data_IF_771338536975
#
_entry.id   IF_771338536975
#
_cell.length_a   1.000
_cell.length_b   1.000
_cell.length_c   1.000
_cell.angle_alpha   90.00
_cell.angle_beta   90.00
_cell.angle_gamma   90.00
#
_symmetry.space_group_name_H-M   'P 1'
#
loop_
_entity.id
_entity.type
_entity.pdbx_description
1 polymer ?
#
# COMPACT_ATOMS: atom_id res chain seq x y z
N UNK A 1 -12.56 -65.42 -42.67
CA UNK A 1 -13.78 -66.18 -42.79
C UNK A 1 -14.36 -65.92 -41.05
N UNK A 2 -15.55 -64.74 -41.26
CA UNK A 2 -17.31 -65.31 -41.14
C UNK A 2 -16.69 -65.17 -39.17
N UNK A 3 -17.34 -64.60 -38.60
CA UNK A 3 -19.03 -63.11 -38.74
C UNK A 3 -19.15 -62.80 -37.79
N UNK A 4 -19.65 -61.76 -36.81
CA UNK A 4 -20.72 -61.34 -37.15
C UNK A 4 -21.55 -61.30 -35.35
N UNK A 5 -22.15 -61.07 -34.09
CA UNK A 5 -23.30 -60.22 -33.95
C UNK A 5 -23.41 -59.47 -33.41
N UNK A 6 -24.30 -58.51 -33.59
CA UNK A 6 -24.51 -57.38 -33.45
C UNK A 6 -26.10 -57.61 -32.61
N UNK A 7 -26.68 -56.89 -31.48
CA UNK A 7 -28.11 -56.72 -31.13
C UNK A 7 -27.93 -55.53 -29.77
N UNK A 8 -28.43 -54.33 -29.76
CA UNK A 8 -29.62 -53.20 -30.17
C UNK A 8 -30.87 -53.81 -29.20
N UNK A 9 -31.67 -52.99 -28.57
CA UNK A 9 -32.60 -52.27 -28.47
C UNK A 9 -32.21 -51.99 -26.97
N UNK A 10 -33.12 -50.57 -27.03
CA UNK A 10 -34.46 -49.93 -26.77
C UNK A 10 -34.87 -49.59 -25.36
N UNK A 11 -34.68 -48.33 -25.00
CA UNK A 11 -35.89 -47.36 -24.70
C UNK A 11 -37.02 -47.57 -24.18
N UNK A 12 -37.49 -46.63 -22.77
CA UNK A 12 -38.95 -46.13 -22.68
C UNK A 12 -38.22 -45.41 -21.13
N UNK A 13 -38.63 -44.05 -20.95
CA UNK A 13 -39.74 -43.00 -20.83
C UNK A 13 -40.22 -43.60 -19.19
N UNK A 14 -39.65 -42.31 -18.52
CA UNK A 14 -40.84 -42.28 -17.54
C UNK A 14 -40.76 -40.94 -17.31
N UNK A 15 -41.95 -40.55 -17.46
CA UNK A 15 -42.57 -38.72 -16.97
C UNK A 15 -42.58 -38.32 -15.39
N UNK A 16 -42.07 -37.19 -15.23
CA UNK A 16 -42.92 -36.53 -14.12
C UNK A 16 -44.34 -36.75 -13.52
N UNK A 17 -44.69 -35.94 -11.94
CA UNK A 17 -46.13 -35.50 -12.17
C UNK A 17 -45.66 -33.78 -11.74
N UNK A 18 -46.86 -33.07 -11.94
CA UNK A 18 -47.25 -32.15 -12.08
C UNK A 18 -47.31 -31.51 -10.90
N UNK A 19 -47.15 -30.59 -10.16
CA UNK A 19 -48.16 -29.61 -9.19
C UNK A 19 -48.50 -28.59 -9.85
N UNK A 20 -49.96 -28.49 -9.58
CA UNK A 20 -51.24 -27.34 -9.64
C UNK A 20 -50.85 -26.09 -9.38
N UNK A 21 -51.03 -25.12 -10.07
CA UNK A 21 -51.80 -24.08 -9.10
C UNK A 21 -53.09 -24.09 -9.00
N UNK A 22 -53.75 -23.17 -7.83
CA UNK A 22 -54.59 -22.20 -8.30
C UNK A 22 -54.77 -21.17 -7.11
N UNK A 23 -55.41 -19.44 -7.22
CA UNK A 23 -55.30 -18.59 -6.95
C UNK A 23 -56.76 -18.45 -5.46
N UNK A 24 -55.94 -17.23 -4.86
CA UNK A 24 -56.89 -16.43 -4.38
C UNK A 24 -56.13 -14.99 -3.40
N UNK A 25 -56.08 -13.99 -4.24
CA UNK A 25 -57.09 -12.93 -3.69
C UNK A 25 -57.46 -12.61 -2.09
N UNK A 26 -56.76 -11.46 -1.62
CA UNK A 26 -57.47 -11.19 -0.48
C UNK A 26 -56.42 -10.06 0.34
N UNK A 27 -56.58 -8.66 0.02
CA UNK A 27 -56.68 -7.68 0.97
C UNK A 27 -55.51 -7.15 1.97
N UNK A 28 -54.81 -5.79 2.15
CA UNK A 28 -54.26 -5.00 2.37
C UNK A 28 -55.04 -4.53 3.58
N UNK A 29 -54.54 -4.29 4.85
CA UNK A 29 -54.95 -3.31 5.98
C UNK A 29 -54.03 -2.46 5.97
N UNK A 30 -54.85 -1.43 5.89
CA UNK A 30 -53.98 0.21 5.60
C UNK A 30 -53.91 0.73 7.61
N UNK A 31 -53.00 2.01 7.62
CA UNK A 31 -53.27 2.88 8.65
C UNK A 31 -52.32 2.25 10.13
N UNK A 32 -51.71 3.14 11.02
CA UNK A 32 -51.39 4.39 11.21
C UNK A 32 -50.03 4.51 11.54
N UNK A 33 -49.21 5.93 11.03
CA UNK A 33 -49.47 7.05 11.58
C UNK A 33 -48.08 6.88 12.86
N UNK A 34 -46.72 7.14 12.76
CA UNK A 34 -45.84 7.88 14.05
C UNK A 34 -45.02 8.37 13.46
N UNK A 35 -44.70 10.11 13.21
CA UNK A 35 -44.31 10.73 13.45
C UNK A 35 -42.31 10.46 13.73
N UNK A 36 -41.47 10.68 12.86
CA UNK A 36 -40.11 11.39 13.51
C UNK A 36 -39.65 11.85 12.59
N UNK A 37 -38.97 13.24 13.53
CA UNK A 37 -38.46 14.67 12.74
C UNK A 37 -37.10 14.06 11.92
N UNK A 38 -36.98 14.67 10.92
CA UNK A 38 -36.67 15.19 9.45
C UNK A 38 -35.66 16.29 10.47
N UNK A 39 -34.51 15.82 11.11
CA UNK A 39 -32.96 16.73 11.03
C UNK A 39 -32.38 16.87 10.02
N UNK A 40 -32.34 17.68 9.04
CA UNK A 40 -31.76 17.82 7.88
C UNK A 40 -30.08 18.61 8.53
N UNK A 41 -29.30 17.54 8.59
CA UNK A 41 -27.44 17.83 8.88
C UNK A 41 -26.69 17.97 8.10
N UNK A 42 -26.86 18.99 7.37
CA UNK A 42 -25.71 19.81 6.30
C UNK A 42 -24.50 19.54 6.67
N UNK A 43 -24.17 18.58 6.18
CA UNK A 43 -22.63 17.95 6.63
C UNK A 43 -21.73 19.03 5.90
N UNK A 44 -21.16 19.83 6.05
CA UNK A 44 -19.94 20.37 5.56
C UNK A 44 -18.74 19.81 5.40
N UNK A 45 -18.65 19.71 4.26
CA UNK A 45 -17.50 19.14 3.69
C UNK A 45 -16.14 20.05 4.40
N UNK A 46 -15.38 19.94 5.23
CA UNK A 46 -14.29 21.05 5.65
C UNK A 46 -12.80 20.29 4.97
N UNK A 47 -12.83 20.66 3.93
CA UNK A 47 -11.47 20.79 3.39
C UNK A 47 -10.35 21.40 4.11
N UNK A 48 -9.50 21.03 4.92
CA UNK A 48 -8.32 21.58 5.41
C UNK A 48 -7.55 21.95 4.66
N UNK A 49 -7.34 23.12 3.79
CA UNK A 49 -6.75 23.39 3.20
C UNK A 49 -5.00 24.07 3.89
N UNK A 50 -3.64 23.11 3.53
CA UNK A 50 -3.00 22.58 3.83
C UNK A 50 -1.18 23.86 3.60
N UNK A 51 -2.25 24.98 3.13
CA UNK A 51 -0.96 26.11 2.63
C UNK A 51 -1.29 27.22 2.88
N UNK A 52 -2.01 27.55 4.05
CA UNK A 52 -2.08 28.95 4.42
C UNK A 52 -1.09 30.15 4.70
N UNK A 53 -0.50 30.54 4.16
CA UNK A 53 0.60 31.59 5.50
C UNK A 53 -0.05 32.25 6.20
N UNK A 54 0.84 32.03 7.44
CA UNK A 54 0.35 33.14 9.03
C UNK A 54 0.55 34.36 8.47
N UNK A 55 -0.64 35.22 8.46
CA UNK A 55 -0.75 36.31 8.55
C UNK A 55 -0.39 36.78 9.87
N UNK A 56 0.83 37.71 9.56
CA UNK A 56 1.68 38.40 10.50
C UNK A 56 0.68 39.61 10.96
N UNK A 57 0.43 40.00 12.36
CA UNK A 57 -0.04 41.42 13.30
C UNK A 57 0.60 42.49 12.83
N UNK A 58 -0.54 43.18 12.30
CA UNK A 58 -0.23 44.86 12.43
C UNK A 58 0.28 45.68 13.29
N UNK A 59 1.05 46.57 12.61
CA UNK A 59 1.81 47.36 14.28
C UNK A 59 0.93 48.95 13.67
N UNK A 60 0.96 49.76 14.62
CA UNK A 60 0.98 51.06 14.41
C UNK A 60 -0.26 51.46 14.60
N UNK A 61 -0.51 52.51 15.67
CA UNK A 61 -1.18 54.00 15.68
C UNK A 61 -2.07 54.43 16.38
N UNK A 62 -1.89 55.43 17.57
CA UNK A 62 -2.71 56.81 18.05
C UNK A 62 -2.70 56.97 19.36
N UNK A 63 -2.31 57.63 20.11
CA UNK A 63 -2.43 58.50 20.96
C UNK A 63 -3.74 58.97 22.36
N UNK A 64 -3.37 59.16 23.31
CA UNK A 64 -3.73 59.87 23.99
C UNK A 64 -3.81 59.77 25.90
N UNK A 65 -3.29 60.44 26.49
CA UNK A 65 -3.69 60.83 27.57
C UNK A 65 -3.94 60.68 29.02
N UNK A 66 -3.57 60.67 30.24
CA UNK A 66 -3.22 61.55 31.26
C UNK A 66 -4.14 60.88 32.63
N UNK A 67 -3.34 61.18 33.78
CA UNK A 67 -3.53 61.04 35.00
C UNK A 67 -3.93 59.46 36.24
N UNK A 68 -3.11 59.40 36.49
CA UNK A 68 -2.29 60.05 37.90
C UNK A 68 -1.63 59.29 39.54
N UNK A 69 -1.29 59.60 40.51
CA UNK A 69 -0.15 59.26 40.92
C UNK A 69 0.23 58.19 42.06
N UNK A 70 1.23 57.63 42.46
CA UNK A 70 1.37 58.07 43.53
C UNK A 70 2.96 57.68 44.24
N UNK A 71 3.24 58.49 45.02
CA UNK A 71 5.39 58.36 45.37
C UNK A 71 5.40 57.09 46.40
N UNK A 72 6.65 57.19 46.45
CA UNK A 72 6.91 56.69 47.67
C UNK A 72 8.88 56.70 47.90
N UNK A 73 9.73 57.52 48.54
CA UNK A 73 10.76 58.17 48.24
C UNK A 73 11.43 57.43 49.36
N UNK A 74 12.88 57.77 49.16
CA UNK A 74 14.13 57.66 50.38
C UNK A 74 14.93 56.07 50.58
N UNK A 75 16.06 56.63 51.37
CA UNK A 75 17.17 57.19 50.56
C UNK A 75 18.26 56.86 50.55
N UNK A 76 19.73 57.57 50.42
CA UNK A 76 20.90 56.98 49.41
C UNK A 76 21.65 56.67 51.23
N UNK A 77 23.02 56.34 50.66
CA UNK A 77 24.31 55.95 51.36
C UNK A 77 25.15 56.33 50.09
N UNK A 78 26.33 57.18 49.80
CA UNK A 78 27.48 57.12 48.86
C UNK A 78 28.33 56.27 49.35
N UNK A 79 29.54 56.58 48.71
CA UNK A 79 30.03 55.83 47.75
C UNK A 79 31.74 54.81 47.93
N UNK A 80 31.95 53.91 47.32
CA UNK A 80 33.59 53.87 47.57
C UNK A 80 34.13 54.01 46.14
N UNK A 81 35.59 54.34 45.54
CA UNK A 81 36.07 54.83 44.73
C UNK A 81 36.87 53.27 43.86
N UNK A 82 36.77 53.72 42.19
CA UNK A 82 37.62 52.57 41.53
C UNK A 82 38.71 52.83 41.32
N UNK A 83 39.83 51.98 40.66
CA UNK A 83 41.37 52.61 40.61
C UNK A 83 41.19 52.51 39.28
N UNK A 84 42.18 53.04 38.02
CA UNK A 84 42.04 53.48 36.98
C UNK A 84 42.50 52.91 35.70
N UNK A 85 41.51 53.19 34.64
CA UNK A 85 42.37 52.73 33.39
C UNK A 85 43.02 52.05 33.27
N UNK A 86 42.91 51.10 31.87
CA UNK A 86 43.92 49.86 31.16
C UNK A 86 43.39 49.83 29.88
N UNK A 87 44.24 50.59 28.77
CA UNK A 87 44.31 50.05 27.30
C UNK A 87 43.49 49.50 26.77
N UNK A 88 42.91 50.31 25.68
CA UNK A 88 41.91 50.07 24.45
C UNK A 88 42.41 49.14 23.43
N UNK A 89 42.47 47.64 23.82
CA UNK A 89 42.37 46.86 23.01
C UNK A 89 41.57 46.69 21.73
N UNK A 90 41.56 47.21 20.15
CA UNK A 90 40.79 46.85 19.35
C UNK A 90 40.58 45.82 18.97
N UNK A 91 39.26 45.47 18.66
CA UNK A 91 38.76 44.11 18.41
C UNK A 91 38.80 44.02 17.07
N UNK A 92 39.81 43.35 16.55
CA UNK A 92 39.55 43.25 15.21
C UNK A 92 38.08 41.99 15.08
N UNK A 93 36.95 43.11 14.09
CA UNK A 93 36.54 42.20 13.79
C UNK A 93 36.16 40.97 12.66
N UNK A 94 35.30 39.83 13.26
CA UNK A 94 35.67 38.62 12.84
C UNK A 94 35.42 38.45 11.00
N UNK A 95 35.98 38.34 10.30
CA UNK A 95 35.52 37.99 9.08
C UNK A 95 34.33 37.89 8.55
N UNK A 96 33.84 38.89 7.70
CA UNK A 96 32.50 38.59 7.37
C UNK A 96 32.37 37.14 6.16
N UNK A 97 31.71 36.01 6.84
CA UNK A 97 30.89 34.96 6.25
C UNK A 97 30.75 34.97 4.99
N UNK A 98 31.50 35.04 4.27
CA UNK A 98 31.35 35.17 2.58
C UNK A 98 29.92 34.53 1.78
N UNK A 99 29.31 34.84 1.75
CA UNK A 99 28.21 34.67 1.05
C UNK A 99 28.07 33.92 -0.16
N UNK A 100 27.15 32.70 -0.12
CA UNK A 100 27.50 32.04 -1.03
C UNK A 100 26.63 32.25 -2.38
N UNK A 101 27.09 31.85 -3.68
CA UNK A 101 26.47 32.56 -5.28
C UNK A 101 25.78 31.38 -5.08
N UNK A 102 24.74 31.30 -6.37
CA UNK A 102 24.00 30.94 -6.78
C UNK A 102 24.37 29.68 -7.15
N UNK A 103 25.43 29.41 -8.06
CA UNK A 103 26.27 28.53 -9.18
C UNK A 103 27.25 27.60 -7.40
N UNK A 104 27.45 28.56 -6.97
CA UNK A 104 28.50 27.43 -5.44
C UNK A 104 27.13 26.98 -4.78
N UNK A 105 26.20 27.53 -4.85
CA UNK A 105 24.83 26.20 -4.12
C UNK A 105 24.33 25.65 -5.08
N UNK A 106 24.35 25.79 -6.25
CA UNK A 106 23.79 24.43 -7.50
C UNK A 106 25.07 23.52 -7.88
N UNK A 107 26.54 24.04 -7.35
CA UNK A 107 27.29 22.99 -7.81
C UNK A 107 27.57 22.10 -6.80
N UNK A 108 26.65 21.76 -5.19
CA UNK A 108 26.55 21.40 -4.41
C UNK A 108 25.50 20.86 -4.14
N UNK A 109 24.35 20.74 -5.43
CA UNK A 109 23.26 20.26 -5.30
C UNK A 109 24.08 18.80 -5.82
N UNK A 110 23.16 17.68 -5.28
CA UNK A 110 23.84 16.22 -5.64
C UNK A 110 22.40 15.22 -5.81
N UNK A 111 22.53 14.40 -6.60
CA UNK A 111 21.43 13.44 -6.67
C UNK A 111 21.39 12.48 -4.97
N UNK A 112 20.19 12.35 -4.49
CA UNK A 112 20.12 11.65 -3.35
C UNK A 112 20.10 10.18 -3.77
N UNK A 113 20.88 9.47 -3.08
CA UNK A 113 21.03 7.86 -3.34
C UNK A 113 19.65 7.17 -2.88
N UNK A 114 19.52 6.13 -2.89
CA UNK A 114 18.47 4.85 -2.57
C UNK A 114 18.50 4.96 -1.23
N UNK A 115 20.01 4.58 -1.11
CA UNK A 115 20.14 3.97 0.41
C UNK A 115 20.02 5.77 1.36
N UNK A 116 20.45 6.51 1.02
CA UNK A 116 20.01 8.03 1.64
C UNK A 116 18.93 9.02 1.69
N UNK A 117 17.96 8.37 0.49
CA UNK A 117 16.39 8.74 1.23
C UNK A 117 15.93 7.50 1.54
N UNK A 118 16.41 6.22 1.87
CA UNK A 118 15.98 5.38 3.00
C UNK A 118 16.16 5.45 4.38
N UNK A 119 17.71 6.24 4.46
CA UNK A 119 18.24 6.43 5.68
C UNK A 119 17.63 7.39 6.77
N UNK A 120 17.52 8.27 5.66
CA UNK A 120 16.40 10.13 6.29
C UNK A 120 15.39 9.41 6.26
N UNK A 121 14.36 8.79 5.80
CA UNK A 121 12.76 8.40 5.36
C UNK A 121 12.57 6.54 5.65
N UNK A 122 13.11 6.50 6.76
CA UNK A 122 12.94 4.65 7.09
C UNK A 122 11.42 4.58 7.77
N UNK A 123 10.87 5.93 8.39
CA UNK A 123 9.28 5.79 8.55
C UNK A 123 8.64 5.73 7.24
N UNK A 124 8.78 6.35 6.59
CA UNK A 124 8.12 5.95 5.26
C UNK A 124 7.75 4.42 4.16
N UNK A 125 8.53 3.96 5.03
CA UNK A 125 8.57 2.17 4.52
C UNK A 125 8.19 1.83 5.49
N UNK A 126 7.87 2.00 7.20
CA UNK A 126 7.82 1.01 8.03
C UNK A 126 8.64 0.93 8.88
N UNK A 127 9.56 0.97 8.46
CA UNK A 127 11.12 0.63 9.37
C UNK A 127 11.87 1.96 10.08
N UNK A 128 11.21 2.56 11.41
CA UNK A 128 10.93 3.71 11.89
C UNK A 128 11.54 2.99 13.48
N UNK A 129 11.01 2.15 13.86
CA UNK A 129 11.69 1.43 15.03
C UNK A 129 11.97 -0.52 14.89
N UNK A 130 12.89 -0.70 15.74
CA UNK A 130 12.85 -2.00 15.45
C UNK A 130 11.76 -3.33 15.56
N UNK A 131 10.80 -2.96 16.60
CA UNK A 131 9.62 -3.95 16.68
C UNK A 131 8.87 -4.26 15.07
N UNK A 132 8.87 -2.68 15.05
CA UNK A 132 8.33 -2.52 13.56
C UNK A 132 8.52 -3.44 12.64
N UNK A 133 10.18 -2.98 12.52
CA UNK A 133 10.82 -3.51 11.16
C UNK A 133 10.49 -4.98 11.33
N UNK A 134 10.79 -5.39 11.88
CA UNK A 134 10.88 -7.18 12.01
C UNK A 134 8.88 -7.64 11.60
N UNK A 135 8.08 -6.79 12.27
CA UNK A 135 6.60 -7.01 11.53
C UNK A 135 6.81 -6.05 10.01
N UNK A 136 7.07 -5.21 9.70
CA UNK A 136 6.87 -5.10 8.39
C UNK A 136 7.84 -6.06 7.40
N UNK A 137 9.41 -6.25 7.75
CA UNK A 137 9.68 -7.06 6.65
C UNK A 137 8.88 -8.93 6.96
N UNK A 138 8.30 -9.39 7.62
CA UNK A 138 7.61 -10.70 7.80
C UNK A 138 6.14 -10.41 6.92
N UNK A 139 5.55 -9.13 7.05
CA UNK A 139 4.48 -8.70 6.74
C UNK A 139 4.66 -8.57 4.79
N UNK A 140 5.63 -7.70 4.72
CA UNK A 140 5.91 -7.56 2.99
C UNK A 140 6.73 -9.11 2.53
N UNK A 141 6.84 -10.44 3.50
CA UNK A 141 7.73 -11.55 2.91
C UNK A 141 6.06 -12.54 2.85
N UNK A 142 5.44 -12.40 3.36
CA UNK A 142 4.33 -13.30 3.43
C UNK A 142 3.36 -12.58 2.51
N UNK A 143 3.02 -11.43 2.19
CA UNK A 143 1.77 -10.62 0.98
C UNK A 143 2.76 -10.93 -0.21
N UNK A 144 4.22 -11.23 -0.07
CA UNK A 144 4.64 -11.74 -1.51
C UNK A 144 4.54 -13.35 -1.98
N UNK A 145 4.39 -13.93 -0.69
CA UNK A 145 4.41 -15.69 -1.15
C UNK A 145 3.27 -15.75 -1.52
N UNK A 146 1.74 -14.91 -0.64
CA UNK A 146 0.28 -15.17 -0.54
C UNK A 146 -0.18 -14.95 -2.05
N UNK A 147 0.49 -13.76 -2.54
CA UNK A 147 0.11 -13.33 -3.86
C UNK A 147 0.44 -13.95 -5.16
N UNK A 148 2.76 -14.90 -4.87
CA UNK A 148 2.32 -15.45 -5.79
C UNK A 148 1.98 -16.56 -5.99
N UNK A 149 1.54 -17.48 -5.17
CA UNK A 149 0.85 -18.53 -4.80
C UNK A 149 -0.45 -18.15 -5.51
N UNK A 150 -1.30 -17.31 -5.56
CA UNK A 150 -2.89 -17.41 -5.66
C UNK A 150 -2.76 -16.97 -7.30
N UNK A 151 -2.15 -15.92 -7.44
CA UNK A 151 -1.33 -16.06 -9.65
C UNK A 151 -1.08 -16.73 -10.12
N UNK A 152 -0.47 -17.66 -9.51
CA UNK A 152 -0.14 -19.00 -10.41
C UNK A 152 -1.30 -20.28 -10.13
N UNK A 153 -2.38 -20.34 -9.20
CA UNK A 153 -3.16 -20.95 -9.36
C UNK A 153 -3.65 -22.09 -7.89
N UNK A 154 -2.21 -21.54 -7.03
CA UNK A 154 -1.91 -22.58 -6.36
C UNK A 154 -2.10 -22.39 -5.00
N UNK A 155 -2.82 -23.19 -4.36
CA UNK A 155 -3.13 -23.14 -3.20
C UNK A 155 -2.19 -22.91 -2.16
N UNK A 156 -1.87 -21.70 -1.05
CA UNK A 156 -0.64 -21.35 -0.59
C UNK A 156 -0.36 -22.48 0.59
N UNK A 157 0.97 -22.59 0.73
CA UNK A 157 1.46 -23.64 1.68
C UNK A 157 2.39 -22.72 2.21
N UNK A 158 2.55 -21.88 3.34
CA UNK A 158 3.82 -21.53 3.76
C UNK A 158 4.72 -21.48 5.22
N UNK A 159 6.11 -21.51 5.42
CA UNK A 159 6.62 -21.85 6.67
C UNK A 159 7.31 -20.64 7.11
N UNK A 160 7.43 -19.77 8.29
CA UNK A 160 7.85 -18.66 8.70
C UNK A 160 8.14 -19.36 9.50
N UNK A 161 9.85 -18.85 9.55
CA UNK A 161 10.71 -19.08 10.51
C UNK A 161 11.36 -18.26 10.97
N UNK A 162 11.04 -17.59 12.36
CA UNK A 162 12.11 -15.94 12.78
C UNK A 162 13.08 -16.70 14.06
N UNK A 163 14.06 -16.72 14.29
CA UNK A 163 15.36 -17.17 14.39
C UNK A 163 15.79 -16.01 15.07
N UNK A 164 16.02 -16.00 17.04
CA UNK A 164 17.11 -15.12 17.44
C UNK A 164 18.37 -15.47 17.46
N UNK A 165 19.29 -14.43 16.70
CA UNK A 165 20.46 -14.60 16.41
C UNK A 165 21.27 -13.76 17.63
N UNK A 166 20.88 -12.60 18.00
CA UNK A 166 21.61 -11.95 19.13
C UNK A 166 20.15 -11.42 19.65
N UNK A 167 20.42 -10.83 20.40
CA UNK A 167 19.27 -10.12 21.24
C UNK A 167 18.57 -8.56 20.28
N UNK A 168 19.11 -7.97 19.35
CA UNK A 168 18.73 -7.16 18.71
C UNK A 168 18.92 -7.87 17.16
N UNK A 169 18.99 -8.98 16.87
CA UNK A 169 18.95 -9.45 15.39
C UNK A 169 18.53 -10.67 15.23
N UNK A 170 17.76 -10.56 14.51
CA UNK A 170 16.95 -11.89 14.03
C UNK A 170 16.86 -12.60 12.62
N UNK A 171 17.20 -14.15 12.46
CA UNK A 171 16.92 -14.44 11.26
C UNK A 171 15.42 -14.54 10.47
N UNK A 172 15.03 -14.07 9.50
CA UNK A 172 13.62 -13.84 9.07
C UNK A 172 13.31 -15.45 7.98
N UNK A 173 13.20 -16.09 7.68
CA UNK A 173 13.44 -16.67 6.68
C UNK A 173 11.41 -17.30 6.35
N UNK A 174 11.34 -17.31 4.89
CA UNK A 174 9.80 -17.96 4.60
C UNK A 174 9.89 -18.66 3.52
N UNK A 175 9.50 -19.78 3.56
CA UNK A 175 9.36 -20.96 2.11
C UNK A 175 7.76 -20.95 1.83
N UNK A 176 7.70 -20.48 0.87
CA UNK A 176 6.74 -21.19 0.14
C UNK A 176 6.82 -21.91 -0.96
N UNK A 177 5.58 -22.49 -1.08
CA UNK A 177 4.96 -23.51 -2.79
C UNK A 177 4.72 -22.90 -3.64
N UNK A 178 4.57 -21.59 -4.25
CA UNK A 178 4.43 -20.74 -5.34
C UNK A 178 5.24 -20.81 -6.60
N UNK A 179 5.12 -20.79 -7.80
CA UNK A 179 5.15 -20.89 -9.04
C UNK A 179 7.26 -20.95 -9.35
N UNK A 180 7.68 -20.69 -8.28
CA UNK A 180 9.07 -20.12 -7.63
C UNK A 180 9.34 -18.56 -8.62
N UNK A 181 10.61 -18.30 -8.62
CA UNK A 181 11.10 -16.91 -9.60
C UNK A 181 11.74 -17.51 -10.55
N UNK A 182 11.69 -17.26 -12.10
CA UNK A 182 12.57 -17.10 -12.72
C UNK A 182 14.27 -16.95 -12.68
N UNK A 183 15.59 -17.17 -13.36
CA UNK A 183 16.85 -17.22 -12.79
C UNK A 183 17.11 -15.61 -12.77
N UNK A 184 16.60 -15.41 -13.78
CA UNK A 184 17.15 -13.38 -14.42
C UNK A 184 16.39 -12.81 -13.98
N UNK A 185 15.21 -12.95 -13.14
CA UNK A 185 14.47 -12.03 -12.59
C UNK A 185 14.92 -11.89 -11.04
N UNK A 186 15.42 -12.84 -10.47
CA UNK A 186 15.91 -13.01 -8.55
C UNK A 186 16.46 -11.61 -8.09
N UNK A 187 17.42 -10.99 -8.57
CA UNK A 187 18.31 -9.95 -8.59
C UNK A 187 17.46 -8.98 -8.87
N UNK A 188 16.63 -8.83 -9.84
CA UNK A 188 15.55 -7.47 -9.58
C UNK A 188 14.79 -7.66 -8.82
N UNK A 189 14.19 -8.40 -8.62
CA UNK A 189 12.97 -8.60 -7.62
C UNK A 189 13.32 -8.31 -6.02
N UNK A 190 14.66 -8.93 -5.72
CA UNK A 190 15.10 -8.60 -4.44
C UNK A 190 16.12 -7.76 -4.64
N UNK A 191 17.04 -7.20 -5.34
CA UNK A 191 18.01 -5.94 -5.76
C UNK A 191 17.59 -4.74 -6.40
N UNK A 192 16.48 -4.76 -6.54
CA UNK A 192 16.19 -3.00 -7.43
C UNK A 192 14.67 -2.76 -6.37
N UNK A 193 14.82 -1.26 -6.09
CA UNK A 193 14.20 -0.65 -5.65
C UNK A 193 12.86 -0.13 -6.82
N UNK A 194 11.63 -0.06 -6.59
CA UNK A 194 10.52 0.35 -7.18
C UNK A 194 10.42 -0.58 -8.99
N UNK A 195 10.24 -2.50 -8.37
CA UNK A 195 10.95 -3.10 -9.66
C UNK A 195 9.25 -4.34 -9.11
N UNK A 196 8.73 -4.51 -10.03
CA UNK A 196 7.70 -4.97 -10.08
C UNK A 196 6.38 -5.20 -11.04
N UNK A 197 5.58 -6.38 -11.10
CA UNK A 197 4.48 -5.91 -12.07
C UNK A 197 3.28 -5.33 -11.40
N UNK A 198 2.90 -4.89 -10.03
CA UNK A 198 1.84 -4.28 -9.65
C UNK A 198 1.33 -2.89 -10.02
N UNK A 199 2.64 -2.28 -9.96
CA UNK A 199 2.52 -0.82 -11.10
C UNK A 199 1.88 -0.17 -11.54
N UNK A 200 1.29 -1.15 -12.66
CA UNK A 200 0.98 -0.90 -14.04
C UNK A 200 -0.85 -1.04 -14.05
N UNK A 201 -1.09 -2.04 -13.23
CA UNK A 201 -2.68 -2.65 -13.29
C UNK A 201 -2.94 -2.21 -11.90
N UNK A 202 -4.66 -0.87 -11.76
CA UNK A 202 -5.20 -0.85 -10.71
C UNK A 202 -6.21 -2.18 -10.58
N UNK A 203 -5.31 -3.44 -9.66
CA UNK A 203 -6.51 -4.44 -9.38
C UNK A 203 -6.00 -4.41 -7.65
N UNK A 204 -7.08 -5.14 -7.12
CA UNK A 204 -6.73 -5.34 -5.64
C UNK A 204 -5.93 -6.30 -5.24
N UNK A 205 -4.61 -6.08 -4.54
CA UNK A 205 -3.38 -6.57 -4.14
C UNK A 205 -3.02 -6.15 -2.75
N UNK A 206 -1.95 -7.53 -2.35
CA UNK A 206 -1.65 -6.52 -0.98
C UNK A 206 -0.48 -6.10 -1.32
N UNK A 207 0.10 -5.55 -1.41
CA UNK A 207 1.13 -5.08 -1.83
C UNK A 207 0.91 -3.94 -3.50
N UNK A 208 1.20 -2.64 -3.05
CA UNK A 208 0.37 -1.72 -4.05
C UNK A 208 1.61 -0.91 -4.64
N UNK A 209 3.20 -0.72 -4.54
CA UNK A 209 4.20 -0.27 -4.26
C UNK A 209 5.49 -0.94 -5.05
N UNK A 210 5.18 -2.10 -5.25
CA UNK A 210 6.44 -2.79 -5.36
C UNK A 210 7.77 -2.54 -4.86
N UNK A 211 7.80 -1.92 -3.50
CA UNK A 211 9.21 -1.77 -2.90
C UNK A 211 9.42 -2.64 -2.05
N UNK A 212 8.39 -3.45 -0.87
CA UNK A 212 7.93 -4.25 -0.01
C UNK A 212 9.38 -5.03 0.75
N UNK A 213 9.60 -5.99 -0.42
CA UNK A 213 10.02 -7.00 0.18
C UNK A 213 11.61 -6.55 -0.14
N UNK A 214 12.11 -5.75 -1.24
CA UNK A 214 13.27 -5.14 -1.80
C UNK A 214 13.78 -3.86 -0.64
N UNK A 215 13.21 -3.31 0.27
CA UNK A 215 12.74 -1.95 1.17
C UNK A 215 13.21 -3.25 2.75
N UNK A 216 12.59 -4.30 2.84
CA UNK A 216 12.95 -5.49 3.96
C UNK A 216 14.33 -5.49 3.56
N UNK A 217 15.22 -6.01 2.34
CA UNK A 217 16.13 -6.79 1.88
C UNK A 217 17.00 -5.47 2.18
N UNK A 218 17.21 -3.98 2.00
CA UNK A 218 18.08 -3.16 2.03
C UNK A 218 18.02 -2.21 3.76
N UNK A 219 16.93 -3.09 4.64
CA UNK A 219 16.77 -2.32 5.91
C UNK A 219 17.99 -3.66 6.71
N UNK A 220 17.82 -4.89 6.02
CA UNK A 220 18.76 -6.01 6.62
C UNK A 220 19.88 -5.83 6.23
N UNK A 221 20.45 -5.84 4.92
CA UNK A 221 21.43 -5.03 4.37
C UNK A 221 22.46 -3.84 5.05
N UNK A 222 21.53 -2.52 5.89
CA UNK A 222 21.86 -1.57 6.22
C UNK A 222 22.03 -1.96 7.51
N UNK A 223 21.47 -2.54 8.15
CA UNK A 223 21.48 -2.79 10.09
C UNK A 223 22.60 -3.86 10.14
N UNK A 224 22.59 -5.04 9.17
CA UNK A 224 23.16 -6.46 9.23
C UNK A 224 24.86 -6.27 8.55
N UNK A 225 24.60 -5.95 7.65
CA UNK A 225 25.63 -6.22 6.76
C UNK A 225 25.55 -7.32 5.52
N UNK A 226 24.47 -8.24 6.04
CA UNK A 226 24.36 -9.34 5.19
C UNK A 226 23.49 -9.16 3.91
N UNK A 227 24.03 -9.86 2.81
CA UNK A 227 22.98 -10.46 1.89
C UNK A 227 21.55 -11.08 2.04
N UNK A 228 20.27 -10.48 0.90
CA UNK A 228 19.44 -11.22 1.40
C UNK A 228 19.92 -12.80 0.62
N UNK A 229 19.54 -13.84 1.27
CA UNK A 229 19.72 -15.78 0.63
C UNK A 229 18.15 -15.53 -0.08
N UNK A 230 18.20 -16.06 -1.12
CA UNK A 230 17.27 -16.60 -1.91
C UNK A 230 17.03 -17.90 -2.36
N UNK A 231 16.47 -18.70 -2.03
CA UNK A 231 16.92 -20.31 -3.25
C UNK A 231 15.17 -20.02 -4.02
N UNK A 232 14.85 -20.21 -5.22
CA UNK A 232 13.66 -20.29 -6.10
C UNK A 232 13.97 -21.39 -6.63
N UNK A 233 13.57 -22.68 -7.16
CA UNK A 233 12.71 -23.17 -7.77
C UNK A 233 11.63 -23.33 -8.83
N UNK A 234 11.53 -23.24 -10.03
CA UNK A 234 10.20 -22.93 -11.15
C UNK A 234 9.81 -24.02 -11.75
N UNK A 235 9.84 -25.42 -11.25
CA UNK A 235 9.50 -26.82 -11.58
C UNK A 235 10.25 -28.13 -11.48
N UNK A 236 9.37 -29.40 -10.78
CA UNK A 236 10.90 -30.74 -10.61
C UNK A 236 11.65 -30.83 -11.90
N UNK A 237 11.35 -30.81 -12.79
CA UNK A 237 12.20 -31.10 -14.05
C UNK A 237 13.66 -29.60 -13.90
N UNK A 238 13.45 -28.82 -13.08
CA UNK A 238 14.43 -27.51 -13.50
C UNK A 238 15.14 -27.37 -12.20
N UNK A 239 16.53 -27.14 -12.31
CA UNK A 239 17.48 -26.63 -10.80
C UNK A 239 16.65 -25.64 -9.68
N UNK A 240 16.82 -25.87 -8.85
CA UNK A 240 16.75 -24.95 -7.35
C UNK A 240 18.38 -24.07 -7.77
N UNK A 241 17.85 -22.47 -7.58
CA UNK A 241 19.07 -21.77 -7.78
C UNK A 241 19.06 -20.90 -6.42
N UNK A 242 20.44 -20.92 -5.66
CA UNK A 242 20.61 -19.94 -4.54
C UNK A 242 21.46 -19.35 -5.64
N UNK A 243 20.89 -17.54 -4.55
CA UNK A 243 21.63 -16.33 -4.47
C UNK A 243 21.86 -15.02 -3.38
N UNK A 244 22.79 -14.84 -3.47
CA UNK A 244 23.40 -14.09 -2.51
C UNK A 244 23.23 -12.56 -2.45
N UNK A 245 22.12 -11.46 -2.80
CA UNK A 245 21.57 -10.88 -3.46
C UNK A 245 22.15 -9.16 -2.14
N UNK A 246 23.00 -8.69 -2.74
CA UNK A 246 23.02 -7.13 -2.32
C UNK A 246 22.47 -5.99 -2.97
N UNK A 247 21.89 -4.54 -2.44
CA UNK A 247 21.57 -3.43 -3.46
C UNK A 247 22.78 -2.69 -3.19
N UNK A 248 23.01 -2.21 -4.31
CA UNK A 248 23.88 -1.44 -4.83
C UNK A 248 22.96 0.12 -4.40
N UNK A 249 23.18 0.81 -3.38
CA UNK A 249 22.66 1.83 -2.80
C UNK A 249 22.11 3.18 -3.42
N UNK A 250 24.28 3.04 -4.05
CA UNK A 250 24.11 4.57 -5.43
C UNK A 250 23.28 4.35 -6.02
N UNK A 251 23.65 3.11 -6.52
CA UNK A 251 22.87 3.04 -8.31
C UNK A 251 21.53 2.53 -7.95
N UNK A 252 21.12 1.91 -7.00
CA UNK A 252 19.78 1.05 -6.94
C UNK A 252 19.34 -0.15 -8.08
N UNK A 253 21.06 -0.99 -8.01
CA UNK A 253 21.09 -1.68 -8.93
C UNK A 253 21.49 -3.20 -8.10
N UNK A 254 21.25 -4.09 -8.47
CA UNK A 254 21.37 -5.45 -7.88
C UNK A 254 22.82 -6.05 -8.00
N UNK A 255 23.51 -6.22 -6.59
CA UNK A 255 24.72 -6.56 -6.73
C UNK A 255 24.92 -7.94 -6.56
N UNK A 256 24.96 -8.85 -7.02
CA UNK A 256 24.93 -10.43 -6.83
C UNK A 256 26.49 -11.19 -6.52
N UNK A 257 26.11 -11.36 -5.36
CA UNK A 257 27.64 -12.18 -4.83
C UNK A 257 27.91 -13.63 -4.79
N UNK A 258 26.83 -14.33 -4.83
CA UNK A 258 26.62 -15.87 -4.83
C UNK A 258 25.28 -16.02 -6.38
N UNK A 259 25.72 -16.96 -7.06
CA UNK A 259 24.42 -17.78 -7.84
C UNK A 259 25.74 -19.21 -8.19
N UNK A 260 24.68 -20.09 -7.49
CA UNK A 260 25.05 -21.84 -7.65
C UNK A 260 23.57 -22.04 -7.46
N UNK A 261 23.47 -23.42 -8.44
CA UNK A 261 22.65 -24.37 -7.99
C UNK A 261 22.81 -25.13 -6.65
N UNK A 262 21.16 -25.20 -6.59
CA UNK A 262 21.44 -26.23 -4.68
C UNK A 262 20.14 -27.31 -4.53
N UNK A 263 20.54 -28.05 -4.09
CA UNK A 263 19.59 -28.66 -3.39
C UNK A 263 18.17 -28.10 -3.30
N UNK A 264 16.94 -28.69 -3.82
CA UNK A 264 16.12 -28.32 -3.16
C UNK A 264 14.83 -29.78 -3.28
N UNK A 265 14.17 -29.93 -1.55
CA UNK A 265 13.36 -31.38 -1.32
C UNK A 265 11.74 -31.03 -2.32
N UNK A 266 11.24 -29.12 -2.72
CA UNK A 266 10.42 -29.32 -2.91
C UNK A 266 10.30 -29.10 -4.86
N UNK A 267 9.02 -29.14 -5.21
CA UNK A 267 8.85 -29.60 -6.99
C UNK A 267 8.78 -27.94 -7.27
N UNK A 268 8.61 -27.16 -6.73
CA UNK A 268 8.71 -25.86 -6.81
C UNK A 268 8.16 -25.15 -5.68
N UNK A 269 9.06 -23.88 -5.58
CA UNK A 269 8.59 -22.64 -4.59
C UNK A 269 9.93 -21.66 -4.15
N UNK A 270 9.84 -20.53 -3.24
CA UNK A 270 11.17 -20.04 -2.93
C UNK A 270 10.69 -19.51 -1.37
N UNK A 271 12.27 -19.87 -0.93
CA UNK A 271 12.85 -19.52 0.29
C UNK A 271 13.63 -18.09 0.42
N UNK A 272 12.83 -17.08 1.24
CA UNK A 272 13.65 -16.17 1.47
C UNK A 272 14.15 -15.85 2.49
N UNK A 273 15.27 -15.43 3.20
CA UNK A 273 15.82 -15.45 4.11
C UNK A 273 16.77 -14.04 3.99
N UNK A 274 16.73 -13.23 5.21
CA UNK A 274 17.40 -11.76 5.82
C UNK A 274 17.47 -11.73 7.41
N UNK A 275 18.84 -11.57 7.51
CA UNK A 275 19.34 -11.07 8.49
C UNK A 275 19.08 -9.49 8.83
N UNK A 276 18.45 -9.14 10.25
CA UNK A 276 17.72 -7.92 9.84
C UNK A 276 18.04 -7.43 11.64
N UNK A 277 17.88 -5.92 12.33
CA UNK A 277 18.39 -5.79 13.50
C UNK A 277 16.78 -5.47 13.68
N UNK A 278 16.20 -5.92 15.34
CA UNK A 278 14.79 -5.90 15.45
C UNK A 278 14.07 -6.28 16.64
N UNK A 279 13.58 -6.33 17.28
CA UNK A 279 12.94 -6.57 18.50
C UNK A 279 11.61 -7.30 18.57
N UNK A 280 12.04 -8.41 19.29
CA UNK A 280 10.53 -9.64 19.30
C UNK A 280 9.65 -9.07 20.07
N UNK A 281 8.77 -8.71 20.06
CA UNK A 281 7.69 -8.80 21.15
C UNK A 281 6.34 -8.89 21.44
N UNK A 282 5.60 -9.78 22.11
CA UNK A 282 4.50 -10.60 22.11
C UNK A 282 3.16 -9.80 22.39
N UNK A 283 1.92 -9.98 21.82
CA UNK A 283 0.64 -9.30 22.09
C UNK A 283 0.36 -8.18 21.14
N UNK A 284 -0.57 -7.72 21.61
CA UNK A 284 -1.05 -7.18 20.44
C UNK A 284 -0.29 -6.63 19.19
N UNK A 285 -0.47 -6.14 17.71
CA UNK A 285 0.59 -5.78 16.85
C UNK A 285 1.81 -6.61 16.88
N UNK A 286 2.26 -7.35 17.51
CA UNK A 286 3.26 -8.31 17.57
C UNK A 286 3.23 -9.18 16.05
N UNK A 287 4.42 -9.37 15.57
CA UNK A 287 4.57 -10.26 14.61
C UNK A 287 3.89 -12.10 14.45
N UNK A 288 3.66 -12.99 16.01
CA UNK A 288 2.42 -13.26 16.18
C UNK A 288 1.39 -13.11 15.45
N UNK A 289 0.44 -11.72 16.13
CA UNK A 289 -0.36 -11.55 16.45
C UNK A 289 -0.74 -11.43 14.87
N UNK A 290 0.09 -10.58 14.24
CA UNK A 290 -0.31 -10.49 12.29
C UNK A 290 -0.11 -11.54 11.57
N UNK A 291 0.51 -12.60 12.10
CA UNK A 291 0.39 -14.29 11.38
C UNK A 291 -0.62 -15.15 11.72
N UNK A 292 -1.38 -14.45 12.83
CA UNK A 292 -2.48 -14.92 13.13
C UNK A 292 -2.99 -14.66 12.17
N UNK A 293 -3.64 -13.35 12.60
CA UNK A 293 -4.47 -12.68 11.40
C UNK A 293 -4.65 -12.75 9.90
N UNK A 294 -3.55 -13.10 9.67
CA UNK A 294 -3.37 -13.14 8.02
C UNK A 294 -3.73 -14.52 7.62
N UNK A 295 -3.58 -15.95 8.34
CA UNK A 295 -3.70 -16.71 8.21
C UNK A 295 -5.83 -16.91 8.32
N UNK A 296 -5.87 -16.33 9.70
CA UNK A 296 -7.35 -15.57 9.52
C UNK A 296 -8.04 -15.43 8.23
N UNK A 297 -7.33 -14.38 8.08
CA UNK A 297 -8.01 -13.65 6.35
C UNK A 297 -7.52 -14.46 5.13
N UNK A 298 -6.80 -15.32 5.32
CA UNK A 298 -6.47 -16.16 4.14
C UNK A 298 -6.91 -18.22 4.62
N UNK A 299 -8.10 -18.38 4.66
CA UNK A 299 -8.56 -19.46 4.58
C UNK A 299 -8.02 -20.25 4.15
N UNK A 300 -7.89 -19.97 2.68
CA UNK A 300 -7.37 -20.99 1.70
C UNK A 300 -5.74 -21.41 1.51
N UNK A 301 -5.11 -20.82 2.58
CA UNK A 301 -3.74 -21.02 3.20
C UNK A 301 -3.45 -21.93 4.19
N UNK A 302 -2.52 -22.64 3.77
CA UNK A 302 -1.46 -23.32 5.35
C UNK A 302 -0.64 -22.65 5.43
N UNK A 303 -0.08 -22.49 7.10
CA UNK A 303 0.86 -21.62 7.27
C UNK A 303 1.44 -22.36 8.63
N UNK A 304 2.30 -22.64 8.84
CA UNK A 304 3.46 -23.26 9.66
C UNK A 304 4.42 -22.29 10.33
N UNK A 305 4.56 -21.73 11.54
CA UNK A 305 5.17 -20.46 11.48
C UNK A 305 6.09 -21.15 13.33
N UNK A 306 7.12 -20.62 12.82
CA UNK A 306 8.11 -21.24 14.19
C UNK A 306 8.39 -19.33 14.64
N UNK A 307 7.97 -19.88 15.85
CA UNK A 307 8.56 -18.00 16.00
C UNK A 307 9.99 -18.24 17.23
N UNK A 308 10.74 -16.97 17.56
CA UNK A 308 11.87 -17.09 18.10
C UNK A 308 12.00 -17.43 19.44
N UNK A 309 10.34 -17.35 20.37
CA UNK A 309 10.16 -17.99 21.30
C UNK A 309 9.05 -18.02 21.62
N UNK A 310 8.76 -19.29 22.49
CA UNK A 310 7.52 -20.15 22.63
C UNK A 310 7.09 -21.10 21.69
N UNK A 311 5.41 -21.10 21.25
CA UNK A 311 4.87 -22.13 20.58
C UNK A 311 4.91 -22.10 19.51
N UNK A 312 5.10 -23.06 18.62
CA UNK A 312 5.47 -23.18 16.82
C UNK A 312 3.81 -22.98 16.94
N UNK A 313 3.07 -22.10 15.89
CA UNK A 313 1.50 -21.65 15.40
C UNK A 313 1.33 -22.70 14.18
N UNK A 314 0.74 -23.68 13.98
CA UNK A 314 0.26 -24.22 12.82
C UNK A 314 -1.08 -24.35 12.23
N UNK A 315 -1.07 -23.86 11.24
CA UNK A 315 -2.90 -24.46 10.43
C UNK A 315 -2.61 -24.71 9.75
N UNK A 316 -3.80 -25.50 9.45
CA UNK A 316 -4.09 -26.27 7.69
C UNK A 316 -5.66 -25.36 7.37
N UNK A 317 -5.27 -25.19 6.28
CA UNK A 317 -6.31 -24.47 5.27
C UNK A 317 -7.85 -24.80 5.45
N UNK A 318 -9.29 -24.06 5.43
CA UNK A 318 -10.14 -24.35 5.88
C UNK A 318 -10.78 -24.68 4.64
N UNK A 319 -9.92 -24.40 3.10
CA UNK A 319 -10.80 -24.34 1.68
C UNK A 319 -9.69 -25.04 0.97
N UNK A 320 -10.00 -25.41 -0.22
CA UNK A 320 -9.29 -25.85 -1.38
C UNK A 320 -9.87 -25.25 -2.39
N UNK A 321 -10.75 -24.19 -2.52
CA UNK A 321 -10.98 -23.38 -3.19
C UNK A 321 -10.54 -21.93 -3.16
N UNK A 322 -9.87 -21.44 -4.22
CA UNK A 322 -8.89 -20.21 -4.40
C UNK A 322 -9.74 -18.95 -4.64
N UNK A 323 -9.34 -17.90 -3.67
CA UNK A 323 -10.29 -16.64 -3.53
C UNK A 323 -10.09 -16.78 -5.16
N UNK A 324 -11.08 -15.43 -5.98
CA UNK A 324 -11.06 -15.42 -7.63
C UNK A 324 -10.54 -14.28 -7.42
N UNK A 325 -10.02 -14.21 -8.74
CA UNK A 325 -9.21 -13.20 -8.96
C UNK A 325 -9.33 -11.77 -9.45
N UNK A 326 -9.05 -11.06 -8.96
CA UNK A 326 -9.38 -9.33 -8.96
C UNK A 326 -9.20 -8.74 -10.56
N UNK A 327 -10.24 -8.41 -10.70
CA UNK A 327 -10.41 -7.87 -12.34
C UNK A 327 -9.59 -6.56 -11.93
N UNK A 328 -8.55 -6.21 -13.02
CA UNK A 328 -8.14 -4.90 -13.47
C UNK A 328 -9.13 -3.96 -13.74
N UNK A 329 -9.08 -2.66 -13.41
CA UNK A 329 -10.19 -2.03 -13.76
C UNK A 329 -9.29 -0.13 -13.86
N UNK A 330 -9.61 0.23 -14.79
CA UNK A 330 -9.23 1.77 -15.25
C UNK A 330 -9.32 2.75 -13.94
N UNK A 331 -8.71 3.99 -13.84
CA UNK A 331 -9.03 4.73 -12.77
C UNK A 331 -10.71 5.58 -12.73
N UNK A 332 -11.46 5.32 -12.10
CA UNK A 332 -12.77 6.36 -11.76
C UNK A 332 -12.56 7.95 -11.76
N UNK A 333 -13.32 8.53 -12.83
CA UNK A 333 -12.88 9.95 -12.94
C UNK A 333 -12.92 11.08 -11.52
N UNK A 334 -13.73 10.48 -10.47
CA UNK A 334 -14.18 11.32 -9.26
C UNK A 334 -12.85 10.95 -8.25
N UNK A 335 -11.59 10.00 -8.56
CA UNK A 335 -10.54 9.24 -8.01
C UNK A 335 -9.46 10.39 -8.62
N UNK A 336 -9.36 10.20 -10.13
CA UNK A 336 -8.28 11.16 -9.94
C UNK A 336 -7.64 12.59 -9.75
N UNK A 337 -6.78 12.57 -9.15
CA UNK A 337 -6.21 14.56 -9.44
C UNK A 337 -5.72 15.16 -10.49
N UNK A 338 -5.83 16.45 -10.66
CA UNK A 338 -5.48 17.17 -11.66
C UNK A 338 -4.08 16.56 -12.61
N UNK A 339 -3.15 16.52 -11.13
CA UNK A 339 -1.44 16.09 -12.36
C UNK A 339 -1.57 14.46 -13.18
N UNK A 340 -2.66 13.50 -12.49
CA UNK A 340 -2.64 12.69 -13.21
C UNK A 340 -3.53 12.54 -14.14
N UNK A 341 -4.78 13.48 -14.31
CA UNK A 341 -5.40 13.52 -15.60
C UNK A 341 -4.77 14.42 -16.33
N UNK A 342 -4.07 15.22 -16.09
CA UNK A 342 -2.67 15.80 -17.08
C UNK A 342 -1.76 15.17 -17.90
N UNK A 343 -1.05 13.56 -16.89
CA UNK A 343 -0.66 13.11 -17.83
C UNK A 343 -1.12 12.00 -18.24
N UNK A 344 -2.33 11.34 -17.92
CA UNK A 344 -3.08 10.56 -18.52
C UNK A 344 -3.74 11.63 -20.08
N UNK A 345 -3.98 12.21 -20.01
CA UNK A 345 -4.14 13.50 -21.75
C UNK A 345 -3.13 13.13 -22.43
N UNK A 346 -1.65 13.36 -21.58
CA UNK A 346 -0.73 13.51 -22.32
C UNK A 346 -0.69 11.95 -22.87
N UNK A 347 -0.62 11.21 -22.67
CA UNK A 347 -0.36 9.73 -22.66
C UNK A 347 -1.51 8.95 -23.71
N UNK A 348 -2.98 9.40 -23.29
CA UNK A 348 -3.94 8.81 -24.05
C UNK A 348 -3.53 8.44 -25.47
N UNK A 349 -4.38 7.22 -25.48
CA UNK A 349 -4.01 6.72 -27.44
C UNK A 349 -5.38 7.77 -28.16
N UNK A 350 -6.28 8.04 -27.01
CA UNK A 350 -7.36 8.85 -27.87
C UNK A 350 -7.42 9.95 -28.92
N UNK A 351 -7.75 10.08 -30.19
CA UNK A 351 -7.66 10.80 -30.76
C UNK A 351 -8.43 12.52 -30.01
N UNK A 352 -9.18 12.07 -29.77
CA UNK A 352 -10.52 13.37 -29.58
C UNK A 352 -10.57 13.48 -28.10
N UNK A 353 -11.18 14.03 -27.05
CA UNK A 353 -11.46 14.48 -25.57
C UNK A 353 -11.92 13.31 -25.30
N UNK A 354 -13.43 13.20 -26.00
CA UNK A 354 -14.59 12.43 -26.04
C UNK A 354 -13.62 11.26 -25.61
N UNK A 355 -12.98 10.32 -26.90
CA UNK A 355 -12.62 9.17 -26.91
C UNK A 355 -11.83 8.91 -25.97
N UNK A 356 -10.61 9.99 -25.58
CA UNK A 356 -10.02 9.87 -24.39
C UNK A 356 -10.56 9.52 -22.84
N UNK A 357 -11.44 10.43 -22.38
CA UNK A 357 -12.44 10.21 -21.48
C UNK A 357 -13.65 8.58 -21.42
N UNK A 358 -13.64 8.38 -22.47
CA UNK A 358 -14.30 7.33 -22.62
C UNK A 358 -13.39 5.71 -22.66
N UNK A 359 -12.48 5.83 -23.05
CA UNK A 359 -11.12 4.53 -23.16
C UNK A 359 -10.34 4.61 -21.93
N UNK A 360 -9.92 5.55 -21.61
CA UNK A 360 -9.23 5.96 -20.07
C UNK A 360 -9.47 5.69 -18.35
N UNK A 361 -10.97 5.99 -18.52
CA UNK A 361 -11.34 6.22 -17.38
C UNK A 361 -12.76 5.20 -17.35
N UNK A 362 -12.79 4.10 -16.30
CA UNK A 362 -14.07 3.14 -15.73
C UNK A 362 -15.38 4.22 -15.70
N UNK A 363 -16.80 3.55 -15.97
CA UNK A 363 -17.79 4.60 -15.84
C UNK A 363 -18.11 5.29 -16.82
N UNK A 364 -17.31 6.04 -17.85
CA UNK A 364 -16.86 6.93 -18.56
C UNK A 364 -17.89 6.35 -20.05
N UNK A 365 -19.45 6.67 -20.66
CA UNK A 365 -19.93 6.45 -21.20
C UNK A 365 -19.65 7.72 -22.20
N UNK A 366 -19.91 7.51 -24.00
CA UNK A 366 -20.05 8.75 -24.72
C UNK A 366 -21.21 9.96 -24.17
N UNK A 367 -21.64 9.64 -23.92
CA UNK A 367 -22.61 10.85 -23.45
C UNK A 367 -22.60 10.80 -22.38
N UNK A 368 -21.41 10.54 -21.65
CA UNK A 368 -21.43 11.19 -19.93
C UNK A 368 -19.52 12.11 -20.54
N UNK A 369 -19.01 11.68 -21.48
CA UNK A 369 -17.71 12.58 -21.90
C UNK A 369 -18.49 13.79 -22.41
N UNK A 370 -19.37 13.21 -23.37
CA UNK A 370 -19.50 14.77 -23.86
C UNK A 370 -20.63 15.69 -22.75
N UNK A 371 -21.16 15.12 -21.87
CA UNK A 371 -21.48 16.02 -20.35
C UNK A 371 -20.43 16.50 -19.84
N UNK A 372 -19.92 15.43 -19.44
CA UNK A 372 -18.13 16.45 -18.93
C UNK A 372 -17.81 17.47 -19.90
N UNK A 373 -17.47 17.10 -21.20
CA UNK A 373 -17.10 18.22 -21.78
C UNK A 373 -17.81 19.65 -22.13
N UNK A 374 -18.82 19.38 -21.81
CA UNK A 374 -19.73 20.39 -22.13
C UNK A 374 -20.29 21.37 -20.68
N UNK A 375 -20.07 20.07 -19.71
CA UNK A 375 -19.60 21.26 -18.45
C UNK A 375 -18.58 22.01 -18.31
N UNK A 376 -17.11 21.50 -19.00
CA UNK A 376 -15.80 22.29 -18.71
C UNK A 376 -16.54 23.42 -20.16
N UNK A 377 -16.79 23.71 -20.99
CA UNK A 377 -17.01 24.80 -21.84
C UNK A 377 -15.52 23.79 -22.66
N UNK A 378 -15.41 22.52 -23.16
CA UNK A 378 -14.55 22.44 -24.25
C UNK A 378 -15.59 21.35 -25.28
N UNK A 379 -14.51 21.67 -26.41
CA UNK A 379 -15.16 20.44 -27.59
C UNK A 379 -14.85 18.89 -27.75
N UNK A 380 -15.89 18.23 -27.52
CA UNK A 380 -15.23 16.86 -27.42
C UNK A 380 -14.26 16.22 -28.12
N UNK A 381 -14.34 17.04 -29.37
CA UNK A 381 -13.07 17.09 -30.74
C UNK A 381 -11.96 17.07 -30.36
N UNK A 382 -12.15 17.84 -29.10
CA UNK A 382 -10.56 18.53 -29.02
C UNK A 382 -9.26 17.45 -28.56
N UNK A 383 -8.09 18.13 -29.24
CA UNK A 383 -7.43 17.21 -29.29
C UNK A 383 -6.88 17.07 -27.39
N UNK A 384 -6.77 15.90 -26.88
CA UNK A 384 -6.68 15.82 -25.80
C UNK A 384 -5.14 16.54 -25.33
N UNK A 385 -3.92 15.98 -26.17
CA UNK A 385 -2.75 16.30 -25.98
C UNK A 385 -2.60 18.20 -26.16
N UNK A 386 -3.11 18.35 -27.13
CA UNK A 386 -3.27 19.85 -27.35
C UNK A 386 -4.06 20.99 -26.02
N UNK A 387 -4.35 20.24 -25.07
CA UNK A 387 -5.13 20.78 -24.38
C UNK A 387 -3.77 21.79 -23.14
N UNK A 388 -4.59 22.77 -22.90
CA UNK A 388 -3.94 23.68 -21.69
C UNK A 388 -3.49 23.09 -20.32
N UNK A 389 -3.11 23.63 -19.71
CA UNK A 389 -3.34 22.83 -18.05
C UNK A 389 -4.35 23.55 -17.73
N UNK A 390 -4.40 24.89 -18.13
CA UNK A 390 -5.68 25.79 -17.53
C UNK A 390 -7.14 25.02 -18.39
N UNK A 391 -7.19 24.42 -19.54
CA UNK A 391 -8.38 23.96 -19.98
C UNK A 391 -8.60 22.02 -19.06
N UNK A 392 -7.51 21.60 -18.93
CA UNK A 392 -7.43 20.65 -18.13
C UNK A 392 -8.19 20.91 -16.66
N UNK A 393 -7.58 22.04 -15.87
CA UNK A 393 -8.34 22.04 -14.57
C UNK A 393 -9.80 22.93 -14.65
N UNK A 394 -10.70 22.95 -15.97
CA UNK A 394 -11.41 23.14 -15.91
C UNK A 394 -12.05 22.08 -16.19
N UNK A 395 -11.47 20.96 -16.51
CA UNK A 395 -11.98 19.82 -17.70
C UNK A 395 -12.53 18.74 -16.15
N UNK A 396 -11.04 19.04 -15.05
CA UNK A 396 -11.03 18.31 -13.89
C UNK A 396 -12.31 19.06 -12.47
N UNK A 397 -12.48 20.25 -12.61
CA UNK A 397 -13.58 20.95 -11.84
C UNK A 397 -15.13 20.55 -12.15
N UNK A 398 -14.94 19.93 -13.57
CA UNK A 398 -16.46 19.88 -14.12
C UNK A 398 -16.68 18.33 -13.67
N UNK A 399 -16.10 17.19 -13.98
CA UNK A 399 -16.17 15.88 -13.95
C UNK A 399 -17.05 15.69 -12.25
N UNK A 400 -16.72 16.33 -11.18
CA UNK A 400 -17.89 15.95 -10.24
C UNK A 400 -19.29 16.47 -10.19
N UNK A 401 -19.29 17.61 -11.47
CA UNK A 401 -20.44 18.28 -11.48
C UNK A 401 -21.42 17.54 -12.75
N UNK A 402 -20.54 16.24 -13.29
CA UNK A 402 -21.41 15.60 -13.76
C UNK A 402 -21.72 14.16 -13.16
N UNK A 403 -23.03 13.50 -13.31
CA UNK A 403 -23.37 12.41 -12.77
C UNK A 403 -22.75 11.17 -13.19
N UNK A 404 -21.54 10.65 -12.74
CA UNK A 404 -21.03 8.99 -13.33
C UNK A 404 -21.61 7.76 -12.32
N UNK A 405 -21.50 6.95 -12.79
CA UNK A 405 -22.11 5.86 -12.58
C UNK A 405 -20.48 4.90 -11.54
N UNK A 406 -21.21 4.76 -10.06
CA UNK A 406 -19.88 3.92 -9.45
C UNK A 406 -19.64 3.01 -9.50
N UNK A 407 -17.86 2.84 -9.51
CA UNK A 407 -17.36 1.55 -9.47
C UNK A 407 -17.91 0.54 -9.62
N UNK A 408 -17.32 -0.58 -10.81
CA UNK A 408 -17.99 -1.68 -10.37
C UNK A 408 -17.17 -2.44 -8.69
N UNK A 409 -18.46 -3.43 -8.54
CA UNK A 409 -17.95 -3.79 -7.22
C UNK A 409 -17.37 -4.92 -7.40
N UNK A 410 -17.35 -5.81 -8.72
CA UNK A 410 -16.77 -6.44 -9.00
C UNK A 410 -15.20 -6.92 -8.90
N UNK A 411 -14.67 -5.87 -8.80
CA UNK A 411 -13.01 -5.29 -8.37
C UNK A 411 -12.73 -5.81 -7.25
N UNK A 412 -13.07 -6.04 -6.50
CA UNK A 412 -13.09 -6.35 -4.69
C UNK A 412 -13.49 -7.96 -4.63
N UNK A 413 -12.46 -8.63 -3.90
CA UNK A 413 -12.59 -9.64 -3.58
C UNK A 413 -13.12 -10.07 -2.47
N UNK A 414 -13.94 -10.18 -1.40
CA UNK A 414 -14.05 -10.47 0.09
C UNK A 414 -14.02 -12.02 0.55
N UNK A 415 -13.17 -12.35 1.30
CA UNK A 415 -13.28 -13.52 2.49
C UNK A 415 -14.50 -14.27 2.06
N UNK A 416 -15.69 -13.64 2.77
CA UNK A 416 -16.83 -14.61 2.85
C UNK A 416 -17.16 -15.06 4.08
N UNK A 417 -18.55 -14.38 4.68
CA UNK A 417 -19.18 -14.32 5.80
C UNK A 417 -18.66 -16.01 6.29
N UNK A 418 -18.83 -16.79 5.68
CA UNK A 418 -18.73 -18.09 5.98
C UNK A 418 -17.15 -18.87 6.38
N UNK A 419 -16.43 -18.08 5.61
CA UNK A 419 -15.26 -18.65 5.99
C UNK A 419 -14.65 -18.10 7.22
N UNK A 420 -15.23 -16.47 7.21
CA UNK A 420 -14.13 -15.95 8.53
C UNK A 420 -14.83 -16.15 9.46
N UNK A 421 -16.34 -17.08 9.69
CA UNK A 421 -16.89 -17.58 10.62
C UNK A 421 -16.25 -18.57 11.43
N UNK A 422 -15.79 -19.52 10.12
CA UNK A 422 -15.32 -20.65 10.44
C UNK A 422 -13.90 -20.42 11.19
N UNK A 423 -13.56 -19.88 10.11
CA UNK A 423 -11.59 -19.19 10.72
C UNK A 423 -11.80 -18.77 12.10
N UNK A 424 -13.03 -17.80 12.70
CA UNK A 424 -13.20 -17.02 13.97
C UNK A 424 -13.14 -18.45 15.15
N UNK A 425 -14.14 -19.27 14.65
CA UNK A 425 -14.72 -20.42 15.84
C UNK A 425 -13.25 -21.43 16.20
N UNK A 426 -12.10 -21.39 14.82
CA UNK A 426 -11.17 -22.29 15.31
C UNK A 426 -10.17 -21.60 16.38
N UNK A 427 -9.94 -20.19 16.17
CA UNK A 427 -8.82 -19.39 16.39
C UNK A 427 -9.17 -18.69 18.00
N UNK A 428 -10.80 -17.99 17.80
CA UNK A 428 -10.79 -17.80 19.21
C UNK A 428 -11.88 -18.79 20.19
N UNK A 429 -12.26 -18.57 20.95
CA UNK A 429 -13.18 -18.93 21.72
C UNK A 429 -14.11 -17.89 22.33
N UNK A 430 -15.38 -17.62 21.70
CA UNK A 430 -16.47 -16.50 22.35
C UNK A 430 -17.37 -17.42 22.37
N UNK A 431 -18.92 -16.82 22.82
CA UNK A 431 -19.87 -17.30 23.09
C UNK A 431 -20.77 -16.76 22.11
N UNK A 432 -20.43 -16.09 21.59
CA UNK A 432 -21.19 -15.66 19.86
C UNK A 432 -19.99 -15.09 19.17
N UNK A 433 -20.64 -15.43 17.45
CA UNK A 433 -20.02 -15.23 16.31
C UNK A 433 -21.19 -14.80 15.53
N UNK A 434 -20.37 -13.69 14.68
CA UNK A 434 -21.33 -13.05 13.50
C UNK A 434 -20.13 -12.54 12.64
N UNK A 435 -20.61 -12.39 11.09
CA UNK A 435 -19.59 -11.86 10.09
C UNK A 435 -20.89 -11.14 9.20
N UNK A 436 -20.32 -10.53 8.68
CA UNK A 436 -21.41 -9.91 7.29
C UNK A 436 -20.07 -9.20 6.16
N UNK A 437 -20.70 -9.43 5.18
CA UNK A 437 -19.96 -9.11 3.73
C UNK A 437 -20.78 -8.21 2.66
#
# INVERSE_FOLDING_TARGET
MAKKERAAKATADQRRPKAQANPHTGRRPKGRGGTAARTAGKGKVVQMDLFRPAKGAPDAGGKAAASGPDAAEAPASDPVPSPPVGAAVARAAAPARRRETAESLGRRQREISVAEFFQKNRHLLGFDNPAKALLTATKEAVDNSLDACEEAGILPALEIVIEELAEDRFRLAITDNGPGIVRNQIPRVFGKLLYGSKFHTMKQSRGQQGIGISAAGMYAQLTTGQPVRITSRTGKKKPAHFFEIQIDTAKNEPKVLTDRESEWDRDHGTRVEMELAGTYKKGRRSVDDYIMQSALANPHATVHYKPPKGDEFQRERLTQELPREPLAIKPHPYGVELGILIAMLGDTKGRTLKTALQSDFSRVSAKVAEEICRAAGLSPEAKPRSLGVQQIEALFRAIPKVKVMAPPSNVIVPVGEALILEGLKQMVKADFYTATT
#
